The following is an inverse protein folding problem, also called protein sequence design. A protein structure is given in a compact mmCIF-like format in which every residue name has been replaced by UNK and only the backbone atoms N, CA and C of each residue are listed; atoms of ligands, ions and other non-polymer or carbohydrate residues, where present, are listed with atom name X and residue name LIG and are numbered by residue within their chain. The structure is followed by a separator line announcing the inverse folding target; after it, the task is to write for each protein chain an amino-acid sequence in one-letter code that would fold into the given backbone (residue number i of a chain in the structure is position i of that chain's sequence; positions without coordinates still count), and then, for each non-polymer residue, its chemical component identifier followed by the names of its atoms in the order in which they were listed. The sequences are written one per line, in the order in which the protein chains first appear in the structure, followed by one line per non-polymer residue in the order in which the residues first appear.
data_IF_042095890466
#
_entry.id   IF_042095890466
#
_cell.length_a   1.000
_cell.length_b   1.000
_cell.length_c   1.000
_cell.angle_alpha   90.00
_cell.angle_beta   90.00
_cell.angle_gamma   90.00
#
_symmetry.space_group_name_H-M   'P 1'
#
loop_
_entity.id
_entity.type
_entity.pdbx_description
1 polymer ?
#
# COMPACT_ATOMS: atom_id res chain seq x y z
N UNK A 1 16.26 10.01 8.87
CA UNK A 1 14.55 9.63 9.80
C UNK A 1 13.80 9.89 8.51
N UNK A 2 13.71 11.34 8.36
CA UNK A 2 12.53 11.69 7.43
C UNK A 2 12.69 11.31 5.99
N UNK A 3 13.25 10.73 5.71
CA UNK A 3 13.91 10.60 3.82
C UNK A 3 13.09 9.06 4.38
N UNK A 4 13.36 8.31 5.01
CA UNK A 4 12.61 6.69 5.12
C UNK A 4 10.79 6.82 5.19
N UNK A 5 10.21 7.73 5.87
CA UNK A 5 9.17 7.94 6.25
C UNK A 5 8.16 8.01 4.56
N UNK A 6 9.03 9.28 4.15
CA UNK A 6 8.59 9.71 2.64
C UNK A 6 9.02 8.81 1.76
N UNK A 7 9.80 7.85 1.98
CA UNK A 7 9.68 6.54 1.04
C UNK A 7 9.12 5.65 1.09
N UNK A 8 8.66 5.33 2.79
CA UNK A 8 7.22 4.44 2.67
C UNK A 8 6.08 5.00 2.01
N UNK A 9 5.81 6.04 2.35
CA UNK A 9 4.57 6.30 2.17
C UNK A 9 4.76 6.39 0.04
N UNK A 10 5.82 6.89 -0.50
CA UNK A 10 5.93 7.03 -1.59
C UNK A 10 5.60 5.14 -2.85
N UNK A 11 6.70 4.43 -2.41
CA UNK A 11 6.11 3.29 -1.89
C UNK A 11 4.68 2.59 -1.46
N UNK A 12 4.01 2.88 -0.62
CA UNK A 12 2.52 2.77 -0.47
C UNK A 12 1.88 3.11 -1.71
N UNK A 13 1.81 4.50 -2.53
CA UNK A 13 1.14 5.04 -3.59
C UNK A 13 1.46 4.05 -4.10
N UNK A 14 3.28 4.22 -5.44
CA UNK A 14 3.08 3.58 -6.47
C UNK A 14 2.58 2.18 -6.07
N UNK A 15 2.53 1.34 -5.17
CA UNK A 15 2.06 0.04 -4.97
C UNK A 15 0.35 -0.06 -5.70
N UNK A 16 0.16 1.01 -4.68
CA UNK A 16 -1.47 1.28 -5.04
C UNK A 16 -2.10 2.12 -6.48
N UNK A 17 -1.27 2.45 -7.04
CA UNK A 17 -0.87 2.86 -8.10
C UNK A 17 -1.58 1.88 -9.47
N UNK A 18 -1.13 0.71 -9.17
CA UNK A 18 -1.88 -0.86 -9.89
C UNK A 18 -0.85 -0.98 -10.70
N UNK A 19 0.52 0.10 -11.06
CA UNK A 19 1.71 -0.77 -11.97
C UNK A 19 2.83 -1.82 -11.12
N UNK A 20 2.33 -1.96 -10.36
CA UNK A 20 2.66 -3.19 -9.33
C UNK A 20 1.80 -3.90 -8.68
N UNK A 21 1.13 -4.94 -8.91
CA UNK A 21 -0.11 -6.03 -8.41
C UNK A 21 0.43 -6.86 -7.48
N UNK A 22 1.67 -7.69 -8.04
CA UNK A 22 2.11 -8.73 -7.36
C UNK A 22 2.41 -8.62 -5.85
N UNK A 23 2.49 -7.44 -5.15
CA UNK A 23 2.27 -7.63 -3.28
C UNK A 23 0.78 -7.97 -3.35
N UNK A 24 -0.41 -8.13 -3.57
CA UNK A 24 -2.21 -8.55 -3.59
C UNK A 24 -2.02 -9.73 -3.35
N UNK A 25 -0.77 -10.53 -4.01
CA UNK A 25 -0.76 -12.15 -3.85
C UNK A 25 0.11 -12.56 -2.89
N UNK A 26 1.06 -11.66 -2.31
CA UNK A 26 2.50 -12.12 -1.68
C UNK A 26 1.65 -12.60 -0.37
N UNK A 27 2.26 -13.33 0.61
CA UNK A 27 2.25 -13.64 1.88
C UNK A 27 2.05 -12.46 3.03
N UNK A 28 1.41 -12.23 3.94
CA UNK A 28 1.71 -10.75 4.62
C UNK A 28 3.11 -10.67 5.04
N UNK A 29 3.65 -9.79 5.00
CA UNK A 29 5.06 -9.83 5.95
C UNK A 29 4.80 -10.18 6.95
N UNK A 30 4.09 -9.89 7.29
CA UNK A 30 4.13 -10.06 9.19
C UNK A 30 3.12 -11.08 9.48
N UNK A 31 3.56 -11.95 10.34
CA UNK A 31 2.78 -12.62 10.98
C UNK A 31 1.17 -12.54 11.62
N UNK A 32 1.41 -10.84 12.03
CA UNK A 32 0.34 -10.51 12.93
C UNK A 32 -0.89 -10.39 12.12
N UNK A 33 -0.88 -9.93 10.58
CA UNK A 33 -2.23 -9.39 9.75
C UNK A 33 -2.66 -10.61 9.80
N UNK A 34 -4.32 -10.15 10.46
CA UNK A 34 -5.34 -11.22 10.79
C UNK A 34 -6.13 -12.02 9.46
N UNK A 35 -5.97 -10.31 8.08
CA UNK A 35 -6.53 -10.20 7.36
C UNK A 35 -6.16 -11.43 6.40
N UNK A 36 -6.85 -12.22 5.60
CA UNK A 36 -6.63 -13.08 3.96
C UNK A 36 -5.62 -12.33 3.28
N UNK A 37 -6.19 -11.54 3.36
CA UNK A 37 -5.83 -10.00 1.98
C UNK A 37 -5.03 -9.18 3.02
N UNK A 38 -3.61 -9.11 1.66
CA UNK A 38 -2.22 -8.47 2.45
C UNK A 38 -2.97 -6.62 1.63
N UNK A 39 -2.59 -5.61 2.84
CA UNK A 39 -2.86 -4.41 3.14
C UNK A 39 -1.91 -4.26 3.24
N UNK A 40 -0.65 -4.11 2.91
CA UNK A 40 0.48 -3.35 3.30
C UNK A 40 0.52 -2.02 2.80
N UNK A 41 0.23 -1.58 1.55
CA UNK A 41 0.69 -0.60 1.16
C UNK A 41 -0.21 0.42 2.19
N UNK A 42 -1.76 0.46 2.07
CA UNK A 42 -2.64 1.40 2.91
C UNK A 42 -1.90 1.45 4.39
N UNK A 43 -1.37 0.51 5.10
CA UNK A 43 -0.24 0.92 6.55
C UNK A 43 1.10 1.66 5.99
N UNK A 44 1.51 1.66 5.02
CA UNK A 44 2.25 2.87 4.20
C UNK A 44 2.09 3.94 4.57
N UNK A 45 1.29 3.75 3.95
CA UNK A 45 0.58 5.38 3.74
C UNK A 45 0.01 6.27 4.73
N UNK A 46 -0.81 5.01 5.70
CA UNK A 46 -1.20 5.65 7.00
C UNK A 46 0.12 6.03 7.94
N UNK A 47 1.47 5.46 8.53
CA UNK A 47 2.59 5.63 8.72
C UNK A 47 3.32 6.69 8.01
N UNK A 48 3.02 7.22 6.69
CA UNK A 48 3.73 8.10 5.99
C UNK A 48 3.32 9.10 6.46
N UNK A 49 1.75 9.61 6.86
CA UNK A 49 0.98 10.70 7.24
C UNK A 49 1.05 10.97 8.45
N UNK A 50 1.36 9.96 8.83
CA UNK A 50 2.00 10.29 10.52
C UNK A 50 2.87 11.19 10.47
N UNK A 51 4.06 10.47 9.84
CA UNK A 51 5.01 11.13 10.13
C UNK A 51 5.13 13.11 9.57
N UNK A 52 4.72 12.54 8.68
CA UNK A 52 4.04 14.40 7.87
C UNK A 52 3.64 14.90 8.51
N UNK A 53 2.35 14.54 9.65
CA UNK A 53 1.47 15.43 10.24
C UNK A 53 2.50 15.91 11.70
N UNK A 54 3.57 14.86 11.89
CA UNK A 54 4.15 15.01 12.95
C UNK A 54 5.64 16.55 12.63
N UNK A 55 5.96 16.87 11.58
CA UNK A 55 6.77 17.90 11.11
C UNK A 55 6.71 18.65 12.04
N UNK A 56 5.01 19.33 12.01
CA UNK A 56 5.41 20.68 12.73
C UNK A 56 5.14 21.00 14.41
N UNK A 57 5.09 19.69 14.93
CA UNK A 57 5.34 19.51 16.34
C UNK A 57 6.62 19.20 16.83
N UNK A 58 7.67 18.91 15.90
CA UNK A 58 9.12 18.66 15.72
C UNK A 58 9.74 20.13 15.49
N UNK A 59 9.42 21.03 14.33
CA UNK A 59 9.64 22.26 14.28
C UNK A 59 9.41 23.26 15.32
N UNK A 60 8.35 23.33 16.29
CA UNK A 60 7.69 23.91 17.41
C UNK A 60 8.64 23.55 18.37
N UNK A 61 8.77 22.40 19.09
CA UNK A 61 9.80 21.93 19.69
C UNK A 61 11.23 22.61 19.45
N UNK A 62 12.33 22.40 18.33
CA UNK A 62 13.05 23.03 17.84
C UNK A 62 13.14 24.77 18.01
N UNK A 63 12.36 25.50 17.72
CA UNK A 63 11.85 26.88 18.43
C UNK A 63 11.45 26.81 19.78
N UNK A 64 11.37 26.19 20.62
CA UNK A 64 10.93 26.32 21.49
C UNK A 64 9.36 27.00 22.09
N UNK A 65 8.81 26.22 21.27
CA UNK A 65 7.39 26.84 21.27
C UNK A 65 6.56 25.53 22.03
N UNK A 66 6.21 25.52 23.00
CA UNK A 66 5.72 24.40 23.90
C UNK A 66 4.36 24.69 23.53
N UNK A 67 3.68 25.78 23.03
CA UNK A 67 2.31 26.17 23.38
C UNK A 67 1.33 25.25 22.30
N UNK A 68 2.64 25.72 20.81
CA UNK A 68 2.26 25.25 19.76
C UNK A 68 2.20 23.69 19.69
N UNK A 69 3.12 23.74 20.07
CA UNK A 69 3.31 22.28 19.77
C UNK A 69 2.28 21.19 20.77
N UNK A 70 1.78 21.66 22.01
CA UNK A 70 0.76 20.97 22.75
C UNK A 70 -0.92 21.29 21.50
N UNK A 71 -1.04 22.69 21.55
CA UNK A 71 -1.84 22.60 20.67
C UNK A 71 -1.94 21.95 19.52
N UNK A 72 -0.95 21.90 18.48
CA UNK A 72 -0.27 20.52 17.60
C UNK A 72 -0.98 19.30 17.81
N UNK A 73 -0.41 18.79 19.03
CA UNK A 73 -0.71 17.53 19.14
C UNK A 73 -2.46 16.84 19.73
N UNK A 74 -3.28 18.37 20.50
CA UNK A 74 -4.34 18.22 20.73
C UNK A 74 -5.23 18.22 19.58
N UNK A 75 -4.79 18.17 18.10
CA UNK A 75 -5.88 18.63 16.85
C UNK A 75 -6.51 16.78 16.40
N UNK A 76 -7.69 16.72 16.73
CA UNK A 76 -8.38 15.39 16.25
C UNK A 76 -7.80 14.42 15.47
N UNK A 77 -7.38 15.51 14.15
CA UNK A 77 -6.98 14.86 12.68
C UNK A 77 -5.86 14.50 12.54
N UNK A 78 -4.79 14.80 13.51
CA UNK A 78 -3.30 14.09 13.92
C UNK A 78 -3.68 12.51 14.32
N UNK A 79 -4.50 12.26 15.09
CA UNK A 79 -4.47 11.17 15.76
C UNK A 79 -5.50 10.19 14.30
N UNK A 80 -6.12 10.88 13.57
CA UNK A 80 -6.66 10.07 12.41
C UNK A 80 -5.83 9.14 11.64
N UNK A 81 -5.00 8.97 11.25
CA UNK A 81 -4.15 8.04 10.96
C UNK A 81 -3.75 6.65 11.80
N UNK A 82 -4.07 6.86 12.78
CA UNK A 82 -3.74 5.50 13.49
C UNK A 82 -4.83 4.38 13.48
N UNK A 83 -5.85 5.05 13.88
CA UNK A 83 -6.97 3.96 13.35
C UNK A 83 -6.94 3.53 11.99
N UNK A 84 -6.46 3.98 10.94
CA UNK A 84 -6.68 3.38 9.74
C UNK A 84 -5.03 2.55 9.36
N UNK A 85 -4.21 3.25 10.34
CA UNK A 85 -3.24 1.94 10.16
C UNK A 85 -3.53 0.73 11.32
N UNK A 86 -4.27 0.68 12.23
CA UNK A 86 -5.10 -0.58 13.20
C UNK A 86 -5.71 -1.23 12.45
N UNK A 87 -6.92 -0.63 11.61
CA UNK A 87 -7.62 -0.76 10.48
C UNK A 87 -6.99 -1.60 9.71
N UNK A 88 -5.70 -1.28 8.65
CA UNK A 88 -5.34 -2.15 7.85
C UNK A 88 -4.07 -3.32 8.44
N UNK A 89 -4.01 -3.60 9.71
CA UNK A 89 -3.91 -4.80 9.86
C UNK A 89 -4.70 -5.67 9.88
N UNK A 90 -6.16 -5.77 10.29
CA UNK A 90 -7.32 -6.53 10.81
C UNK A 90 -8.10 -6.71 8.89
N UNK A 91 -8.26 -5.77 8.79
CA UNK A 91 -9.33 -5.32 7.47
C UNK A 91 -9.34 -3.97 6.67
N UNK A 92 -9.27 -4.32 5.38
CA UNK A 92 -9.30 -2.76 4.83
C UNK A 92 -10.23 -2.95 4.07
N UNK A 93 -11.60 -1.92 3.94
CA UNK A 93 -12.45 -1.48 3.44
C UNK A 93 -11.89 -0.96 1.78
N UNK A 94 -12.49 -2.26 1.15
CA UNK A 94 -12.46 -2.37 -0.29
C UNK A 94 -12.86 -1.07 -0.86
N UNK A 95 -14.10 -0.23 -0.50
CA UNK A 95 -14.34 0.68 -1.62
C UNK A 95 -13.29 2.07 -1.19
N UNK A 96 -12.44 1.88 -0.07
CA UNK A 96 -11.19 3.28 -0.17
C UNK A 96 -10.37 2.38 -0.94
N UNK A 97 -10.45 1.38 -2.03
CA UNK A 97 -9.05 0.85 -2.54
C UNK A 97 -9.59 1.62 -3.59
N UNK A 98 -8.15 1.97 -4.62
CA UNK A 98 -8.58 1.91 -5.96
C UNK A 98 -8.80 0.75 -6.71
N UNK A 99 -9.89 1.21 -8.15
CA UNK A 99 -10.63 0.90 -9.05
C UNK A 99 -10.17 -1.07 -9.23
N UNK A 100 -8.58 -1.01 -9.54
CA UNK A 100 -8.25 -2.46 -9.58
C UNK A 100 -8.57 -3.18 -8.53
N UNK A 101 -7.70 -2.27 -7.33
CA UNK A 101 -8.43 -3.33 -6.41
C UNK A 101 -9.56 -3.77 -5.82
N UNK A 102 -10.36 -3.00 -6.12
CA UNK A 102 -11.91 -3.04 -6.06
C UNK A 102 -12.06 -4.49 -6.90
N UNK A 103 -11.83 -4.21 -7.89
CA UNK A 103 -12.05 -5.19 -9.05
C UNK A 103 -11.70 -6.75 -8.77
N UNK A 104 -10.39 -6.72 -8.09
CA UNK A 104 -9.96 -7.99 -7.71
C UNK A 104 -10.14 -8.87 -6.74
N UNK A 105 -10.33 -7.66 -5.38
CA UNK A 105 -11.30 -8.04 -4.59
C UNK A 105 -12.94 -8.46 -4.72
N UNK A 106 -13.80 -8.56 -5.61
CA UNK A 106 -14.87 -8.96 -6.59
C UNK A 106 -14.53 -9.66 -6.93
N UNK A 107 -13.62 -10.21 -7.75
CA UNK A 107 -13.44 -11.33 -8.37
C UNK A 107 -13.17 -12.83 -6.98
N UNK A 108 -12.86 -11.94 -5.72
CA UNK A 108 -12.57 -13.27 -4.63
C UNK A 108 -11.33 -12.75 -4.11
N UNK A 109 -10.61 -11.78 -4.22
CA UNK A 109 -9.36 -11.41 -3.35
C UNK A 109 -8.68 -12.12 -2.47
N UNK A 110 -8.45 -13.19 -3.13
CA UNK A 110 -7.66 -14.27 -2.17
C UNK A 110 -6.01 -14.18 -3.00
N UNK A 111 -5.29 -14.97 -2.54
CA UNK A 111 -3.65 -15.29 -2.89
C UNK A 111 -3.69 -16.10 -3.76
N UNK A 112 -5.14 -17.00 -4.59
CA UNK A 112 -5.15 -18.05 -5.84
C UNK A 112 -5.76 -17.33 -6.80
N UNK A 113 -5.82 -15.87 -6.65
CA UNK A 113 -6.56 -15.41 -7.30
C UNK A 113 -6.00 -14.08 -8.09
N UNK A 114 -5.51 -14.35 -9.73
CA UNK A 114 -4.86 -12.81 -10.57
C UNK A 114 -5.27 -11.88 -9.83
N UNK A 115 -4.31 -10.48 -9.59
CA UNK A 115 -4.96 -9.39 -10.00
C UNK A 115 -4.64 -8.68 -10.91
N UNK A 116 -4.12 -8.97 -12.09
CA UNK A 116 -4.45 -8.70 -13.13
C UNK A 116 -6.02 -9.79 -14.33
N UNK A 117 -6.36 -9.05 -14.82
CA UNK A 117 -7.16 -9.49 -15.87
C UNK A 117 -6.69 -10.24 -17.05
N UNK A 118 -7.52 -10.81 -18.06
CA UNK A 118 -6.69 -11.03 -19.29
C UNK A 118 -6.72 -10.28 -20.22
N UNK A 119 -7.78 -9.28 -20.49
CA UNK A 119 -7.37 -8.46 -21.12
C UNK A 119 -6.68 -7.08 -20.81
N UNK A 120 -6.30 -6.64 -19.47
CA UNK A 120 -5.10 -6.06 -19.01
C UNK A 120 -3.57 -6.84 -19.47
N UNK A 121 -4.01 -8.24 -19.51
CA UNK A 121 -2.62 -8.30 -19.94
C UNK A 121 -2.45 -8.79 -21.31
N UNK A 122 -3.49 -8.59 -22.37
CA UNK A 122 -3.69 -8.21 -23.63
C UNK A 122 -3.52 -7.72 -24.12
N UNK A 123 -3.74 -6.55 -23.47
CA UNK A 123 -3.42 -4.90 -23.71
C UNK A 123 -2.20 -4.58 -23.46
N UNK A 124 -1.42 -4.98 -22.58
CA UNK A 124 -0.04 -4.41 -21.99
C UNK A 124 1.39 -5.73 -23.11
N UNK A 125 0.61 -6.57 -23.64
CA UNK A 125 1.75 -7.28 -24.72
C UNK A 125 1.43 -6.80 -25.71
N UNK A 126 -0.03 -5.79 -26.09
CA UNK A 126 -0.41 -4.98 -27.86
C UNK A 126 0.93 -3.97 -27.31
N UNK A 127 0.98 -3.38 -26.24
CA UNK A 127 1.94 -1.96 -26.25
C UNK A 127 3.25 -1.94 -26.58
N UNK A 128 3.89 -1.06 -27.57
CA UNK A 128 5.08 -0.91 -28.03
C UNK A 128 6.40 -1.28 -27.09
N UNK A 129 7.18 -2.10 -27.69
CA UNK A 129 8.61 -2.51 -26.65
C UNK A 129 8.91 -1.52 -25.76
N UNK A 130 9.30 -1.39 -24.40
CA UNK A 130 9.76 0.19 -23.88
C UNK A 130 9.99 -0.78 -22.47
N UNK A 131 10.64 -0.03 -21.68
CA UNK A 131 11.10 -0.36 -20.47
C UNK A 131 9.71 -0.70 -19.33
N UNK A 132 8.90 0.14 -19.59
CA UNK A 132 7.03 0.30 -18.79
C UNK A 132 7.15 -1.19 -19.15
N UNK A 133 6.60 -1.73 -19.88
CA UNK A 133 5.95 -3.17 -20.40
C UNK A 133 7.09 -4.04 -19.93
N UNK A 134 8.19 -3.69 -20.25
CA UNK A 134 9.30 -5.06 -19.53
C UNK A 134 8.93 -5.16 -18.42
N UNK A 135 9.18 -4.35 -17.92
CA UNK A 135 8.35 -4.16 -15.63
C UNK A 135 7.21 -4.74 -15.67
N UNK A 136 6.03 -4.69 -16.56
CA UNK A 136 4.79 -4.88 -16.20
C UNK A 136 4.22 -6.41 -16.86
N UNK A 137 5.30 -6.72 -17.36
CA UNK A 137 5.12 -8.40 -18.50
C UNK A 137 5.53 -8.83 -16.61
N UNK A 138 7.22 -8.52 -15.97
CA UNK A 138 7.76 -9.08 -15.03
C UNK A 138 6.87 -8.90 -13.52
N UNK A 139 6.17 -8.01 -13.51
CA UNK A 139 5.27 -8.04 -12.28
C UNK A 139 4.11 -8.44 -12.79
N UNK A 140 3.95 -8.96 -13.61
CA UNK A 140 2.76 -10.10 -14.14
C UNK A 140 3.15 -12.16 -13.63
N UNK A 141 3.91 -11.66 -14.36
CA UNK A 141 4.90 -13.43 -14.29
C UNK A 141 5.29 -13.68 -12.93
N UNK A 142 5.98 -12.78 -11.67
CA UNK A 142 5.77 -12.75 -10.76
C UNK A 142 4.55 -13.11 -10.04
N UNK A 143 3.59 -12.25 -10.27
CA UNK A 143 2.23 -12.56 -9.51
C UNK A 143 1.47 -13.89 -10.32
N UNK A 144 1.82 -14.56 -11.31
CA UNK A 144 1.43 -15.96 -11.60
C UNK A 144 2.26 -16.82 -11.17
N UNK A 145 3.33 -16.88 -10.69
CA UNK A 145 4.49 -17.74 -9.46
C UNK A 145 3.67 -17.16 -8.22
N UNK A 146 3.27 -16.33 -7.60
CA UNK A 146 2.75 -16.55 -6.36
C UNK A 146 1.17 -16.79 -6.36
N UNK A 147 0.48 -17.36 -7.64
CA UNK A 147 -0.89 -17.37 -7.26
C UNK A 147 -0.39 -19.15 -7.45
N UNK A 148 0.43 -19.83 -8.89
CA UNK A 148 0.73 -21.12 -9.04
C UNK A 148 1.31 -21.81 -7.85
N UNK A 149 1.65 -21.33 -7.06
CA UNK A 149 2.47 -21.53 -5.69
C UNK A 149 3.93 -22.58 -5.67
N UNK A 150 4.12 -22.41 -6.72
CA UNK A 150 5.83 -23.17 -6.74
C UNK A 150 6.97 -22.42 -5.93
N UNK A 151 6.15 -21.16 -5.21
CA UNK A 151 6.78 -21.06 -3.66
C UNK A 151 6.15 -21.17 -3.04
N UNK A 152 5.02 -22.60 -2.64
CA UNK A 152 4.85 -23.07 -1.62
C UNK A 152 5.90 -23.84 -0.55
N UNK A 153 6.10 -23.26 0.34
CA UNK A 153 7.26 -24.18 1.49
C UNK A 153 6.14 -25.51 1.61
#
# INVERSE_FOLDING_TARGET
MYGVLGLMAGMGVRALSGRRRAWAVKPPYNYTQVSSRNSWPFMMIGIGAVAVLSLPAIYFEGVGNEEMRQLWWNLPFIWLPLPFIALSFFWWPAKLAPRWYREWVARGGTRDVMPWTEEEIRAIRQEPPGRRRERTLKDIEKSRELVSGEDRP
#
